data_IF_616188849514
#
_entry.id   IF_616188849514
#
_cell.length_a   1.000
_cell.length_b   1.000
_cell.length_c   1.000
_cell.angle_alpha   90.00
_cell.angle_beta   90.00
_cell.angle_gamma   90.00
#
_symmetry.space_group_name_H-M   'P 1'
#
loop_
_entity.id
_entity.type
_entity.pdbx_description
1 polymer ?
#
# COMPACT_ATOMS: atom_id res chain seq x y z
N UNK A 1 -15.16 6.39 -34.52
CA UNK A 1 -14.30 6.04 -34.75
C UNK A 1 -14.85 3.99 -35.33
N UNK A 2 -14.28 4.71 -37.05
CA UNK A 2 -14.53 3.16 -37.63
C UNK A 2 -13.71 1.94 -37.31
N UNK A 3 -14.18 1.10 -37.66
CA UNK A 3 -13.66 -0.27 -37.61
C UNK A 3 -12.14 -0.17 -38.08
N UNK A 4 -11.89 0.56 -39.16
CA UNK A 4 -10.18 0.46 -39.42
C UNK A 4 -9.56 1.30 -38.31
N UNK A 5 -10.16 2.43 -38.08
CA UNK A 5 -9.07 3.11 -36.70
C UNK A 5 -8.75 2.88 -35.48
N UNK A 6 -9.95 1.84 -34.98
CA UNK A 6 -9.77 0.83 -33.83
C UNK A 6 -8.83 0.09 -33.78
N UNK A 7 -8.89 -0.66 -35.03
CA UNK A 7 -7.38 -1.84 -35.28
C UNK A 7 -5.97 -1.01 -35.19
N UNK A 8 -5.98 0.20 -35.61
CA UNK A 8 -4.99 1.10 -35.03
C UNK A 8 -4.45 1.08 -33.92
N UNK A 9 -5.24 1.04 -32.82
CA UNK A 9 -5.14 0.78 -31.18
C UNK A 9 -4.83 -0.15 -30.60
N UNK A 10 -4.66 -1.35 -32.11
CA UNK A 10 -4.48 -3.00 -31.32
C UNK A 10 -2.79 -3.22 -31.92
N UNK A 11 -1.97 -3.71 -30.97
CA UNK A 11 -0.92 -4.81 -31.51
C UNK A 11 -0.77 -5.99 -30.51
N UNK A 12 -0.11 -6.66 -31.54
CA UNK A 12 0.65 -8.05 -30.76
C UNK A 12 1.87 -7.84 -29.83
N UNK A 13 1.77 -8.18 -28.68
CA UNK A 13 2.22 -8.05 -27.77
C UNK A 13 4.53 -8.01 -28.42
N UNK A 14 4.39 -9.11 -29.29
CA UNK A 14 5.25 -9.78 -29.69
C UNK A 14 5.72 -9.18 -30.73
N UNK A 15 5.21 -8.24 -31.60
CA UNK A 15 5.70 -6.67 -32.12
C UNK A 15 6.01 -5.81 -31.62
N UNK A 16 6.02 -5.19 -30.46
CA UNK A 16 6.52 -4.36 -29.71
C UNK A 16 7.97 -4.90 -29.17
N UNK A 17 8.61 -2.67 -29.00
CA UNK A 17 9.65 -3.15 -28.16
C UNK A 17 9.10 -2.58 -26.53
N UNK A 18 8.80 -3.96 -25.62
CA UNK A 18 7.62 -3.44 -24.41
C UNK A 18 9.16 -2.70 -23.55
N UNK A 19 10.37 -2.70 -23.58
CA UNK A 19 11.20 -0.92 -23.08
C UNK A 19 11.09 -0.15 -23.58
N UNK A 20 9.90 0.49 -24.15
CA UNK A 20 9.29 1.41 -24.88
C UNK A 20 8.09 1.64 -23.73
N UNK A 21 7.81 0.70 -23.30
CA UNK A 21 5.92 1.31 -22.74
C UNK A 21 6.35 0.68 -21.51
N UNK A 22 5.13 1.59 -20.44
CA UNK A 22 4.01 0.89 -18.77
C UNK A 22 3.57 0.42 -19.65
N UNK A 23 3.21 -0.89 -19.20
CA UNK A 23 1.92 -1.99 -19.42
C UNK A 23 0.45 -1.37 -18.15
N UNK A 24 0.05 -1.24 -18.98
CA UNK A 24 -0.81 -0.39 -17.85
C UNK A 24 -2.13 -1.44 -17.90
N UNK A 25 -2.77 -2.18 -16.64
CA UNK A 25 -4.16 -3.37 -16.72
C UNK A 25 -5.48 -2.29 -15.75
N UNK A 26 -6.16 -2.39 -16.95
CA UNK A 26 -7.49 -2.10 -16.00
C UNK A 26 -8.72 -3.30 -15.77
N UNK A 27 -9.58 -3.28 -15.06
CA UNK A 27 -10.81 -3.68 -15.41
C UNK A 27 -11.75 -2.33 -15.46
N UNK A 28 -12.86 -2.54 -16.58
CA UNK A 28 -13.87 -1.59 -16.76
C UNK A 28 -15.05 -2.38 -17.00
N UNK A 29 -16.30 -1.60 -16.97
CA UNK A 29 -17.57 -1.87 -17.68
C UNK A 29 -17.95 -1.02 -18.88
N UNK A 30 -18.50 -1.66 -19.65
CA UNK A 30 -19.08 -0.58 -20.27
C UNK A 30 -20.11 -1.74 -21.32
N UNK A 31 -21.03 -0.73 -22.07
CA UNK A 31 -22.39 -1.07 -22.32
C UNK A 31 -22.22 -0.93 -24.17
N UNK A 32 -20.97 -0.77 -24.14
CA UNK A 32 -20.33 -0.78 -26.13
C UNK A 32 -20.11 -1.82 -26.19
N UNK A 33 -19.67 -2.09 -27.45
CA UNK A 33 -18.44 -3.29 -27.96
C UNK A 33 -17.45 -3.11 -27.24
N UNK A 34 -16.67 -3.44 -26.57
CA UNK A 34 -15.66 -3.59 -25.55
C UNK A 34 -14.49 -3.21 -25.97
N UNK A 35 -14.24 -3.77 -27.84
CA UNK A 35 -12.90 -2.95 -28.29
C UNK A 35 -13.06 -2.18 -29.07
N UNK A 36 -14.52 -1.43 -29.11
CA UNK A 36 -14.56 0.14 -29.07
C UNK A 36 -14.36 1.22 -27.71
N UNK A 37 -14.26 0.41 -26.77
CA UNK A 37 -14.58 1.08 -25.08
C UNK A 37 -12.85 0.69 -25.01
N UNK A 38 -12.10 0.01 -25.03
CA UNK A 38 -10.75 0.12 -25.23
C UNK A 38 -9.81 0.75 -26.33
N UNK A 39 -10.19 0.79 -27.38
CA UNK A 39 -9.98 1.95 -28.22
C UNK A 39 -9.74 3.33 -27.95
N UNK A 40 -11.23 3.72 -27.29
CA UNK A 40 -11.67 4.99 -26.82
C UNK A 40 -10.86 5.24 -25.65
N UNK A 41 -10.24 4.47 -24.66
CA UNK A 41 -9.29 4.76 -23.75
C UNK A 41 -7.94 4.98 -24.26
N UNK A 42 -7.10 3.85 -24.98
CA UNK A 42 -6.22 4.28 -25.57
C UNK A 42 -5.66 5.80 -26.14
N UNK A 43 -6.78 6.31 -26.91
CA UNK A 43 -7.08 7.53 -27.71
C UNK A 43 -7.04 8.43 -26.73
N UNK A 44 -8.21 8.52 -25.89
CA UNK A 44 -8.30 9.34 -24.88
C UNK A 44 -6.70 10.04 -23.98
N UNK A 45 -6.17 8.83 -23.67
CA UNK A 45 -5.23 8.50 -23.09
C UNK A 45 -3.89 9.16 -23.13
N UNK A 46 -3.70 9.10 -24.82
CA UNK A 46 -2.73 9.18 -25.01
C UNK A 46 -2.51 10.16 -26.36
N UNK A 47 -3.09 10.21 -27.78
CA UNK A 47 -2.97 10.91 -28.53
C UNK A 47 -4.32 12.18 -28.83
N UNK A 48 -5.19 11.52 -28.56
CA UNK A 48 -7.00 12.45 -28.52
C UNK A 48 -7.34 12.63 -29.68
N UNK A 49 -6.51 13.41 -30.43
CA UNK A 49 -6.39 14.51 -32.14
C UNK A 49 -5.15 13.66 -32.31
N UNK A 50 -5.12 12.80 -33.14
CA UNK A 50 -3.88 12.63 -33.68
C UNK A 50 -3.19 13.19 -34.92
N UNK A 51 -4.56 13.55 -35.81
CA UNK A 51 -3.83 14.45 -36.94
C UNK A 51 -4.54 15.54 -36.85
N UNK A 52 -3.65 16.83 -37.13
CA UNK A 52 -4.53 18.37 -37.67
C UNK A 52 -5.04 18.18 -39.02
N UNK A 53 -5.95 18.81 -39.33
CA UNK A 53 -6.97 19.19 -40.42
C UNK A 53 -5.86 19.82 -41.49
N UNK A 54 -6.23 19.40 -42.53
CA UNK A 54 -5.46 19.67 -43.55
C UNK A 54 -3.66 19.52 -43.89
N UNK A 55 -2.98 18.61 -42.66
CA UNK A 55 -2.03 18.22 -42.73
C UNK A 55 -2.09 16.20 -43.18
N UNK A 56 -1.10 15.62 -43.52
CA UNK A 56 -0.75 14.10 -43.48
C UNK A 56 0.29 13.41 -42.14
N UNK A 57 -0.18 14.47 -41.13
CA UNK A 57 0.72 14.17 -40.00
C UNK A 57 0.07 12.46 -39.17
N UNK A 58 0.61 11.74 -38.85
CA UNK A 58 0.62 10.77 -37.86
C UNK A 58 1.15 10.34 -36.93
N UNK A 59 0.16 10.98 -35.60
CA UNK A 59 1.17 10.81 -34.24
C UNK A 59 1.18 9.15 -33.86
N UNK A 60 0.18 8.35 -33.97
CA UNK A 60 -0.33 7.27 -33.49
C UNK A 60 0.78 6.47 -33.81
N UNK A 61 1.81 5.91 -34.64
CA UNK A 61 3.00 5.31 -34.58
C UNK A 61 3.46 5.54 -33.64
N UNK A 62 4.28 6.61 -32.71
CA UNK A 62 5.12 6.46 -32.23
C UNK A 62 4.41 7.09 -30.95
N UNK A 63 3.23 7.74 -30.58
CA UNK A 63 2.76 7.73 -29.46
C UNK A 63 1.29 7.87 -29.10
N UNK A 64 0.49 7.07 -29.63
CA UNK A 64 -0.90 6.24 -29.15
C UNK A 64 -0.23 5.24 -28.60
N UNK A 65 -0.76 5.06 -27.26
CA UNK A 65 -1.54 3.72 -26.56
C UNK A 65 -1.59 2.40 -27.26
N UNK A 66 -1.43 1.61 -26.87
CA UNK A 66 -1.82 0.22 -27.91
C UNK A 66 -2.98 -1.19 -26.82
N UNK A 67 -4.00 -1.42 -27.23
CA UNK A 67 -4.71 -2.86 -26.79
C UNK A 67 -3.56 -3.76 -26.86
N UNK A 68 -3.00 -4.34 -25.76
CA UNK A 68 -2.04 -5.93 -25.77
C UNK A 68 -3.37 -7.09 -25.42
N UNK A 69 -3.98 -6.78 -25.03
CA UNK A 69 -5.10 -8.20 -24.90
C UNK A 69 -6.17 -7.42 -24.13
N UNK A 70 -7.48 -8.08 -24.48
CA UNK A 70 -8.67 -7.69 -24.60
C UNK A 70 -9.61 -9.11 -23.72
N UNK A 71 -10.14 -8.95 -22.18
CA UNK A 71 -10.55 -9.99 -22.13
C UNK A 71 -11.90 -9.86 -21.53
N UNK A 72 -13.08 -9.94 -22.04
CA UNK A 72 -14.89 -10.47 -21.48
C UNK A 72 -14.66 -11.08 -20.58
N UNK A 73 -14.94 -10.69 -19.25
CA UNK A 73 -15.05 -11.84 -17.91
C UNK A 73 -16.77 -11.80 -17.86
N UNK A 74 -17.18 -10.74 -18.24
CA UNK A 74 -18.83 -11.11 -18.33
C UNK A 74 -19.48 -10.19 -19.03
N UNK A 75 -20.60 -10.92 -19.31
CA UNK A 75 -21.67 -10.25 -19.85
C UNK A 75 -23.29 -10.20 -19.11
N UNK A 76 -23.72 -9.45 -18.72
CA UNK A 76 -24.59 -9.03 -18.02
C UNK A 76 -26.18 -8.68 -18.23
N UNK A 77 -26.99 -8.37 -18.12
CA UNK A 77 -28.23 -7.43 -18.35
C UNK A 77 -28.57 -6.70 -16.92
N UNK A 78 -27.49 -6.84 -15.89
CA UNK A 78 -27.25 -6.24 -14.65
C UNK A 78 -27.80 -4.70 -15.04
N UNK A 79 -28.16 -3.78 -13.90
CA UNK A 79 -28.35 -2.40 -14.04
C UNK A 79 -26.76 -1.98 -13.74
N UNK A 80 -26.51 -1.58 -14.62
CA UNK A 80 -24.65 -0.63 -14.63
C UNK A 80 -24.88 0.35 -13.33
N UNK A 81 -23.58 0.18 -12.98
CA UNK A 81 -22.69 1.26 -11.31
C UNK A 81 -23.29 2.68 -11.52
N UNK A 82 -23.42 2.85 -12.61
CA UNK A 82 -23.27 4.53 -13.83
C UNK A 82 -24.98 4.87 -13.40
N UNK A 83 -25.83 3.84 -13.90
CA UNK A 83 -27.25 4.30 -13.65
C UNK A 83 -28.44 3.01 -13.46
N UNK A 84 -29.09 3.33 -12.28
CA UNK A 84 -29.76 1.87 -11.84
C UNK A 84 -31.14 2.18 -12.71
N UNK A 85 -31.21 2.82 -13.28
CA UNK A 85 -32.32 3.14 -14.31
C UNK A 85 -32.40 2.81 -15.86
N UNK A 86 -31.16 2.65 -16.12
CA UNK A 86 -30.51 1.77 -17.43
C UNK A 86 -31.29 0.20 -17.18
N UNK A 87 -32.62 -0.23 -17.37
CA UNK A 87 -32.98 -1.03 -17.60
C UNK A 87 -33.04 -1.35 -18.65
N UNK A 88 -32.23 -2.71 -19.16
CA UNK A 88 -32.19 -3.62 -20.30
C UNK A 88 -31.07 -3.35 -21.31
N UNK A 89 -30.43 -3.13 -21.16
CA UNK A 89 -29.08 -3.24 -21.74
C UNK A 89 -28.19 -4.09 -21.33
N UNK A 90 -27.16 -4.57 -22.02
CA UNK A 90 -26.28 -5.44 -21.86
C UNK A 90 -24.97 -4.80 -21.29
N UNK A 91 -23.96 -5.46 -20.51
CA UNK A 91 -22.90 -4.87 -20.05
C UNK A 91 -22.22 -5.74 -19.95
N UNK A 92 -20.97 -5.22 -20.94
CA UNK A 92 -19.78 -6.25 -20.63
C UNK A 92 -18.82 -5.54 -19.53
N UNK A 93 -18.30 -6.99 -18.42
CA UNK A 93 -17.03 -6.19 -18.11
C UNK A 93 -15.82 -6.79 -18.07
N UNK A 94 -14.52 -5.79 -18.48
CA UNK A 94 -13.40 -6.34 -19.51
C UNK A 94 -12.32 -6.53 -18.27
N UNK A 95 -11.23 -6.95 -18.80
CA UNK A 95 -9.77 -6.65 -18.47
C UNK A 95 -9.18 -6.41 -19.39
N UNK A 96 -8.64 -5.40 -19.37
CA UNK A 96 -7.90 -4.64 -20.74
C UNK A 96 -6.16 -4.79 -20.21
N UNK A 97 -5.28 -4.95 -20.79
CA UNK A 97 -3.88 -4.78 -20.96
C UNK A 97 -3.69 -3.54 -22.27
N UNK A 98 -3.09 -2.68 -21.89
CA UNK A 98 -2.11 -1.45 -22.58
C UNK A 98 -1.02 -1.34 -22.30
N UNK A 99 -0.39 -1.32 -23.94
CA UNK A 99 0.63 -0.47 -23.17
C UNK A 99 0.96 1.11 -23.60
N UNK A 100 1.30 1.81 -22.94
CA UNK A 100 1.96 3.47 -23.43
C UNK A 100 3.12 3.46 -22.95
N UNK A 101 3.58 4.31 -24.09
CA UNK A 101 4.69 4.54 -24.82
C UNK A 101 5.29 5.71 -23.74
N UNK A 102 6.58 5.66 -22.74
CA UNK A 102 6.57 6.31 -21.54
C UNK A 102 7.46 7.50 -21.82
N UNK A 103 7.79 7.29 -23.21
CA UNK A 103 8.13 8.74 -23.46
C UNK A 103 7.18 10.29 -23.50
N UNK A 104 5.82 9.56 -23.59
CA UNK A 104 4.90 10.81 -23.22
C UNK A 104 4.57 11.30 -22.24
N UNK A 105 5.58 10.65 -21.36
CA UNK A 105 5.24 11.48 -19.48
C UNK A 105 7.18 10.58 -19.19
N UNK A 106 7.64 10.27 -19.47
CA UNK A 106 8.94 10.00 -18.88
C UNK A 106 8.78 9.46 -17.65
N UNK A 107 10.55 9.69 -16.58
CA UNK A 107 10.28 9.17 -15.49
C UNK A 107 9.53 9.68 -14.54
N UNK A 108 8.65 10.37 -14.58
CA UNK A 108 8.05 11.37 -13.56
C UNK A 108 6.09 10.21 -13.14
N UNK A 109 6.24 10.32 -11.78
CA UNK A 109 5.34 9.90 -11.53
C UNK A 109 3.47 10.77 -11.55
N UNK A 110 3.61 11.68 -11.63
CA UNK A 110 2.74 12.76 -11.34
C UNK A 110 1.96 12.63 -13.00
N UNK A 111 2.87 12.66 -13.92
CA UNK A 111 2.64 12.52 -15.44
C UNK A 111 2.30 11.28 -16.02
N UNK A 112 2.83 10.15 -15.01
CA UNK A 112 2.01 9.05 -15.42
C UNK A 112 0.76 8.83 -14.72
N UNK A 113 0.57 9.24 -13.49
CA UNK A 113 -0.69 9.25 -13.19
C UNK A 113 -1.57 10.15 -14.08
N UNK A 114 -1.36 10.71 -14.54
CA UNK A 114 -2.41 11.67 -15.26
C UNK A 114 -2.53 11.00 -16.57
N UNK A 115 -1.53 10.11 -16.96
CA UNK A 115 -1.39 9.80 -18.15
C UNK A 115 -2.56 8.14 -17.93
N UNK A 116 -1.95 7.61 -17.01
CA UNK A 116 -3.21 6.10 -17.08
C UNK A 116 -4.63 6.54 -16.05
N UNK A 117 -4.57 7.52 -15.42
CA UNK A 117 -5.74 7.73 -14.74
C UNK A 117 -6.39 9.38 -14.90
N UNK A 118 -5.96 9.87 -15.62
CA UNK A 118 -6.70 11.23 -16.43
C UNK A 118 -7.80 11.33 -16.85
N UNK A 119 -8.51 12.39 -18.07
CA UNK A 119 -9.42 12.40 -18.70
C UNK A 119 -10.25 10.99 -19.01
N UNK A 120 -9.49 10.43 -19.61
CA UNK A 120 -10.38 8.83 -20.42
C UNK A 120 -10.80 8.11 -19.43
N UNK A 121 -10.26 8.38 -18.14
CA UNK A 121 -11.58 7.50 -17.33
C UNK A 121 -12.83 7.98 -17.23
N UNK A 122 -13.02 9.30 -17.24
CA UNK A 122 -14.24 10.04 -16.92
C UNK A 122 -14.98 10.47 -18.04
N UNK A 123 -14.59 10.51 -18.65
CA UNK A 123 -15.08 11.66 -20.37
C UNK A 123 -15.36 10.33 -21.61
N UNK A 124 -14.70 9.48 -21.40
CA UNK A 124 -14.81 8.01 -22.58
C UNK A 124 -16.02 7.53 -22.61
N UNK A 125 -16.75 7.99 -23.11
CA UNK A 125 -18.58 7.87 -22.96
C UNK A 125 -18.67 6.46 -23.15
N UNK A 126 -17.92 5.14 -23.25
CA UNK A 126 -18.57 3.70 -23.76
C UNK A 126 -18.07 3.04 -22.24
N UNK A 127 -17.47 3.86 -21.30
CA UNK A 127 -16.82 3.13 -19.90
C UNK A 127 -17.95 3.73 -18.65
N UNK A 128 -18.62 2.89 -18.13
CA UNK A 128 -19.45 2.77 -17.25
C UNK A 128 -18.78 3.45 -15.62
N UNK A 129 -17.86 2.16 -15.99
CA UNK A 129 -16.69 1.79 -14.47
C UNK A 129 -15.62 1.66 -14.90
N UNK A 130 -14.56 2.46 -14.71
CA UNK A 130 -13.30 1.80 -14.48
C UNK A 130 -12.27 2.00 -12.78
N UNK A 131 -11.21 0.50 -13.11
CA UNK A 131 -10.28 0.54 -11.98
C UNK A 131 -8.93 0.66 -12.86
N UNK A 132 -7.98 0.55 -12.72
CA UNK A 132 -6.42 0.74 -12.75
C UNK A 132 -6.19 -0.46 -12.00
N UNK A 133 -5.70 -1.41 -12.03
CA UNK A 133 -5.38 -2.72 -11.23
C UNK A 133 -3.95 -2.91 -11.27
N UNK A 134 -2.96 -2.29 -12.19
CA UNK A 134 -1.86 -2.40 -12.34
C UNK A 134 -1.01 -1.57 -13.07
N UNK A 135 0.29 -1.57 -12.79
CA UNK A 135 1.04 -1.12 -13.88
C UNK A 135 2.30 -1.80 -13.39
N UNK A 136 2.64 -2.46 -14.88
CA UNK A 136 4.26 -3.29 -14.79
C UNK A 136 5.18 -1.88 -15.98
N UNK A 137 6.58 -2.20 -15.39
CA UNK A 137 7.51 -0.92 -15.52
C UNK A 137 8.42 -2.03 -16.41
N UNK A 138 9.02 -1.49 -17.79
CA UNK A 138 10.13 -1.87 -17.87
C UNK A 138 11.63 -0.92 -17.34
N UNK A 139 12.57 -1.90 -17.66
CA UNK A 139 14.25 -1.60 -17.01
C UNK A 139 14.25 -0.40 -17.35
N UNK A 140 14.05 0.32 -18.58
CA UNK A 140 14.55 1.30 -19.37
C UNK A 140 13.74 2.76 -18.61
N UNK A 141 12.53 2.07 -17.79
CA UNK A 141 11.36 3.52 -17.36
C UNK A 141 11.98 3.22 -15.51
N UNK A 142 12.19 2.13 -15.36
CA UNK A 142 12.64 2.06 -13.92
C UNK A 142 14.00 2.82 -13.75
N UNK A 143 15.03 2.76 -14.65
CA UNK A 143 16.36 3.39 -14.50
C UNK A 143 15.95 5.01 -13.73
N UNK A 144 15.62 5.66 -14.41
CA UNK A 144 15.09 7.34 -13.45
C UNK A 144 14.84 7.09 -12.36
N UNK A 145 14.23 6.46 -11.62
CA UNK A 145 14.18 6.22 -10.09
C UNK A 145 15.18 5.47 -9.35
N UNK A 146 15.15 6.08 -8.25
CA UNK A 146 16.23 5.42 -7.39
C UNK A 146 15.41 4.42 -6.63
N UNK A 147 14.16 4.58 -5.94
CA UNK A 147 13.82 3.40 -5.45
C UNK A 147 13.99 3.29 -3.83
N UNK A 148 14.25 2.49 -3.24
CA UNK A 148 14.36 2.53 -1.88
C UNK A 148 16.03 2.64 -1.41
N UNK A 149 16.12 3.86 -0.36
CA UNK A 149 17.75 3.79 -0.28
C UNK A 149 18.36 2.59 0.63
N UNK A 150 17.76 2.27 1.86
CA UNK A 150 17.95 1.19 2.69
C UNK A 150 17.26 -0.23 2.59
N UNK A 151 15.83 0.35 2.55
CA UNK A 151 14.85 -1.55 2.01
C UNK A 151 15.09 -2.45 3.22
N UNK A 152 14.61 -3.36 3.06
CA UNK A 152 14.52 -4.42 4.12
C UNK A 152 15.94 -4.64 4.74
N UNK A 153 16.64 -5.04 4.09
CA UNK A 153 17.60 -5.48 4.81
C UNK A 153 18.60 -4.83 5.37
N UNK A 154 18.50 -3.11 5.03
CA UNK A 154 18.80 -2.04 5.30
C UNK A 154 18.59 -1.90 6.73
N UNK A 155 16.85 -1.90 6.98
CA UNK A 155 16.35 -1.35 8.22
C UNK A 155 16.76 -3.06 9.11
N UNK A 156 16.72 -4.24 8.59
CA UNK A 156 17.47 -4.92 9.78
C UNK A 156 18.90 -5.06 10.07
N UNK A 157 19.13 -4.45 9.43
CA UNK A 157 20.87 -4.50 9.14
C UNK A 157 20.94 -2.99 10.27
N UNK A 158 20.69 -1.95 10.83
CA UNK A 158 20.23 -1.20 11.35
C UNK A 158 19.74 -1.50 12.94
N UNK A 159 18.98 -2.53 12.71
CA UNK A 159 18.17 -2.64 13.96
C UNK A 159 18.92 -3.83 14.81
N UNK A 160 19.75 -4.88 13.87
CA UNK A 160 20.54 -5.96 13.78
C UNK A 160 19.60 -7.40 14.46
N UNK A 161 18.12 -7.03 13.35
CA UNK A 161 16.87 -8.01 13.55
C UNK A 161 16.84 -8.85 12.40
N UNK A 162 16.91 -10.23 12.79
CA UNK A 162 17.52 -11.07 11.32
C UNK A 162 16.64 -12.33 11.47
N UNK A 163 15.78 -12.72 12.70
CA UNK A 163 15.12 -13.95 13.07
C UNK A 163 13.79 -13.70 13.43
N UNK A 164 13.63 -12.83 13.11
CA UNK A 164 12.20 -12.37 13.49
C UNK A 164 11.29 -11.75 12.51
N UNK A 165 9.88 -11.35 12.46
CA UNK A 165 9.21 -9.56 11.92
C UNK A 165 10.31 -9.12 13.22
N UNK A 166 9.86 -7.85 12.50
CA UNK A 166 10.44 -6.54 12.97
C UNK A 166 8.78 -5.92 13.56
N UNK A 167 9.29 -5.84 15.36
CA UNK A 167 8.04 -5.21 15.72
C UNK A 167 8.21 -3.65 15.80
N UNK A 168 7.08 -3.11 15.42
CA UNK A 168 6.39 -1.47 15.32
C UNK A 168 5.72 -1.38 16.80
N UNK A 169 5.33 -0.21 17.25
CA UNK A 169 4.61 0.05 18.29
C UNK A 169 4.09 1.68 18.02
N UNK A 170 2.36 1.81 17.42
CA UNK A 170 1.87 3.11 17.22
C UNK A 170 1.76 3.31 18.45
N UNK A 171 2.25 4.65 19.54
CA UNK A 171 2.12 4.88 20.68
C UNK A 171 0.45 5.66 20.69
N UNK A 172 -0.39 5.55 21.96
CA UNK A 172 -1.41 5.43 22.09
C UNK A 172 -1.92 6.50 23.42
N UNK A 173 -2.72 7.05 23.42
CA UNK A 173 -3.66 7.88 22.05
C UNK A 173 -3.13 8.74 20.79
N UNK A 174 -3.59 8.68 20.04
CA UNK A 174 -3.20 9.04 18.55
C UNK A 174 -2.43 10.65 18.74
N UNK A 175 -3.18 10.81 19.37
CA UNK A 175 -2.71 12.88 19.54
C UNK A 175 -3.21 13.15 20.90
N UNK A 176 -2.83 14.30 21.37
CA UNK A 176 -2.97 14.90 22.42
C UNK A 176 -2.52 14.41 23.68
N UNK A 177 -1.11 13.85 23.54
CA UNK A 177 -0.18 13.55 24.82
C UNK A 177 0.53 14.79 25.02
N UNK A 178 1.26 15.17 26.03
CA UNK A 178 2.17 15.57 26.32
C UNK A 178 3.59 15.06 26.17
N UNK A 179 4.64 15.98 26.10
CA UNK A 179 6.00 14.95 25.19
C UNK A 179 6.15 14.27 26.33
N UNK A 180 6.58 14.65 27.65
CA UNK A 180 6.47 13.54 29.19
C UNK A 180 6.08 12.37 28.82
N UNK A 181 4.97 12.52 28.59
CA UNK A 181 4.11 11.27 28.91
C UNK A 181 4.02 10.10 27.39
N UNK A 182 4.17 10.89 26.43
CA UNK A 182 4.16 10.44 25.61
C UNK A 182 5.81 9.00 25.37
N UNK A 183 6.92 10.13 25.74
CA UNK A 183 8.00 9.38 25.99
C UNK A 183 8.23 8.34 27.34
N UNK A 184 7.28 8.34 28.13
CA UNK A 184 7.16 7.32 29.28
C UNK A 184 6.55 6.14 28.07
N UNK A 185 6.12 5.73 27.72
CA UNK A 185 5.18 5.14 27.06
C UNK A 185 5.73 4.50 25.93
N UNK A 186 6.58 5.48 25.15
CA UNK A 186 7.43 4.73 24.07
C UNK A 186 8.65 3.98 24.55
N UNK A 187 9.33 4.61 25.91
CA UNK A 187 10.58 4.07 26.75
C UNK A 187 10.02 2.52 27.03
N UNK A 188 9.04 2.16 28.05
CA UNK A 188 8.11 1.54 28.54
C UNK A 188 7.98 0.36 27.35
N UNK A 189 7.87 0.63 26.16
CA UNK A 189 7.15 -0.61 25.38
C UNK A 189 8.56 -0.62 24.57
N UNK A 190 9.73 -0.30 24.47
CA UNK A 190 11.65 -0.28 24.43
C UNK A 190 11.87 -1.35 25.41
N UNK A 191 11.52 -1.19 26.62
CA UNK A 191 11.96 -2.22 27.80
C UNK A 191 11.74 -3.57 27.92
N UNK A 192 10.35 -3.62 26.81
CA UNK A 192 9.29 -4.84 26.80
C UNK A 192 9.32 -5.41 26.00
N UNK A 193 10.77 -5.44 24.97
CA UNK A 193 11.38 -6.01 23.48
C UNK A 193 10.43 -5.20 22.45
N UNK A 194 10.02 -4.14 21.98
CA UNK A 194 9.51 -3.37 20.79
C UNK A 194 11.34 -2.74 20.40
N UNK A 195 10.80 -3.21 18.78
CA UNK A 195 12.20 -2.47 17.95
C UNK A 195 11.75 -1.10 17.92
N UNK A 196 11.12 -0.79 17.35
CA UNK A 196 10.23 0.42 17.09
C UNK A 196 9.23 0.99 17.83
N UNK A 197 9.34 2.07 17.94
CA UNK A 197 8.08 2.90 18.76
C UNK A 197 7.77 4.09 17.73
N UNK A 198 6.77 4.37 17.37
CA UNK A 198 6.09 5.51 16.28
C UNK A 198 5.27 6.32 16.44
N UNK A 199 5.06 7.81 16.21
CA UNK A 199 4.45 8.51 16.01
C UNK A 199 3.15 7.87 15.11
N UNK A 200 2.13 8.20 16.21
CA UNK A 200 0.41 7.81 15.27
C UNK A 200 0.80 8.62 14.03
N UNK A 201 0.04 8.43 12.98
CA UNK A 201 0.43 8.63 11.47
C UNK A 201 -0.53 10.57 11.71
N UNK A 202 -1.59 10.60 12.56
CA UNK A 202 -1.89 11.83 12.97
C UNK A 202 -1.10 12.72 14.10
N UNK A 203 -0.23 12.56 14.74
CA UNK A 203 0.85 13.01 15.36
C UNK A 203 1.66 13.17 14.35
N UNK A 204 1.91 14.89 14.22
CA UNK A 204 2.93 15.24 13.03
C UNK A 204 3.62 16.23 14.20
N UNK A 205 4.10 17.55 13.19
CA UNK A 205 4.67 18.85 14.28
C UNK A 205 3.24 19.70 15.18
N UNK A 206 2.93 19.32 15.80
CA UNK A 206 2.01 20.06 17.00
C UNK A 206 2.08 21.03 17.73
N UNK A 207 1.30 21.80 18.32
CA UNK A 207 1.91 22.79 18.94
C UNK A 207 1.41 22.03 20.24
N UNK A 208 0.60 21.16 21.04
CA UNK A 208 0.69 20.05 21.73
C UNK A 208 2.09 19.40 22.18
N UNK A 209 2.29 18.74 20.88
CA UNK A 209 3.68 18.15 20.93
C UNK A 209 4.49 18.47 20.08
N UNK A 210 5.66 19.57 19.96
CA UNK A 210 6.58 19.79 19.20
C UNK A 210 7.44 19.24 19.20
N UNK A 211 7.84 18.34 17.59
CA UNK A 211 8.34 17.57 17.19
C UNK A 211 9.78 17.83 17.93
N UNK A 212 10.23 18.65 17.86
CA UNK A 212 11.77 19.00 17.97
C UNK A 212 11.40 18.70 19.75
N UNK A 213 11.07 19.17 20.57
CA UNK A 213 10.59 19.02 22.08
C UNK A 213 10.83 17.41 22.49
N UNK A 214 9.58 16.54 21.14
CA UNK A 214 9.21 15.12 21.64
C UNK A 214 10.45 14.54 21.39
N UNK A 215 11.38 14.21 20.47
CA UNK A 215 12.13 13.74 19.73
C UNK A 215 13.69 13.89 20.54
N UNK A 216 14.00 14.95 21.07
CA UNK A 216 14.87 15.50 22.10
C UNK A 216 15.25 14.84 23.90
N UNK A 217 13.51 14.47 24.26
CA UNK A 217 13.17 13.62 25.08
C UNK A 217 13.72 12.42 25.08
N UNK A 218 13.14 11.76 23.74
CA UNK A 218 13.31 10.64 23.15
C UNK A 218 14.27 9.99 23.13
N UNK A 219 14.95 10.96 22.68
CA UNK A 219 16.30 10.15 22.17
C UNK A 219 17.39 9.94 24.04
N UNK A 220 17.06 10.47 24.57
CA UNK A 220 17.69 10.22 25.89
C UNK A 220 17.66 8.54 26.23
N UNK A 221 15.83 8.62 26.40
CA UNK A 221 15.64 7.25 26.92
C UNK A 221 15.85 6.04 25.76
N UNK A 222 15.85 6.31 24.26
CA UNK A 222 16.17 5.45 23.26
C UNK A 222 17.62 4.42 24.15
N UNK A 223 18.24 5.61 24.16
CA UNK A 223 19.76 5.09 24.47
C UNK A 223 19.96 4.61 25.67
N UNK A 224 19.25 4.81 26.86
CA UNK A 224 18.83 4.37 27.87
C UNK A 224 18.42 3.14 27.79
N UNK A 225 17.45 2.88 27.27
CA UNK A 225 16.41 1.62 26.98
C UNK A 225 17.36 0.75 25.93
N UNK A 226 18.26 0.85 25.17
CA UNK A 226 19.30 0.32 24.25
C UNK A 226 20.38 -0.56 25.34
N UNK A 227 20.70 0.79 26.28
CA UNK A 227 21.80 -0.11 27.46
C UNK A 227 21.13 -1.08 28.40
N UNK A 228 19.86 -0.69 28.73
CA UNK A 228 19.29 -1.83 29.44
C UNK A 228 19.29 -3.38 28.52
N UNK A 229 19.07 -3.25 27.45
CA UNK A 229 18.51 -4.66 26.52
C UNK A 229 19.35 -5.05 26.03
N UNK A 230 20.25 -4.54 25.74
CA UNK A 230 21.45 -4.88 24.77
C UNK A 230 21.01 -4.33 23.44
N UNK A 231 20.13 -4.26 23.19
CA UNK A 231 19.18 -3.80 21.78
C UNK A 231 19.06 -2.83 20.96
N UNK A 232 19.28 -2.80 19.92
CA UNK A 232 18.87 -1.46 18.88
C UNK A 232 17.88 -1.24 19.55
N UNK A 233 16.96 0.27 19.37
CA UNK A 233 15.84 0.84 20.01
C UNK A 233 15.83 2.02 18.67
N UNK A 234 14.72 1.82 17.72
CA UNK A 234 14.09 3.23 16.60
C UNK A 234 13.12 3.84 17.52
N UNK A 235 13.19 5.40 16.65
CA UNK A 235 11.97 5.82 16.88
C UNK A 235 11.27 6.42 15.50
N UNK A 236 10.47 6.15 15.36
CA UNK A 236 10.09 6.37 13.78
C UNK A 236 9.36 7.74 14.02
N UNK A 237 9.62 8.87 13.72
CA UNK A 237 8.74 9.96 13.73
C UNK A 237 8.07 10.34 12.07
N UNK A 238 6.87 10.41 12.90
CA UNK A 238 6.20 11.51 11.75
C UNK A 238 6.40 13.02 11.41
N UNK A 239 6.87 13.04 9.82
CA UNK A 239 7.15 14.23 9.33
C UNK A 239 6.35 14.90 8.77
N UNK A 240 5.51 14.18 8.19
CA UNK A 240 4.02 14.63 7.50
C UNK A 240 3.69 16.63 7.52
N UNK A 241 3.70 17.47 6.52
CA UNK A 241 3.62 18.56 6.72
C UNK A 241 3.92 19.36 5.17
N UNK A 242 3.68 20.02 5.24
CA UNK A 242 3.41 21.00 3.89
C UNK A 242 4.92 20.45 2.81
N UNK A 243 4.67 20.80 1.61
CA UNK A 243 6.81 20.05 1.11
C UNK A 243 7.36 20.92 1.02
N UNK A 244 6.92 22.39 1.38
CA UNK A 244 8.82 23.02 1.53
C UNK A 244 8.66 23.38 3.21
N UNK A 245 8.08 22.46 4.32
CA UNK A 245 8.85 21.97 5.50
C UNK A 245 9.53 20.58 5.91
N UNK A 246 9.19 19.54 4.86
CA UNK A 246 9.59 18.42 4.87
C UNK A 246 11.02 18.55 5.27
N UNK A 247 11.74 19.04 4.33
CA UNK A 247 13.38 18.40 4.47
C UNK A 247 13.76 19.45 5.98
N UNK A 248 13.39 20.54 6.08
CA UNK A 248 13.50 20.99 7.62
C UNK A 248 13.37 19.91 8.65
N UNK A 249 12.07 19.78 8.69
CA UNK A 249 11.43 18.34 9.67
C UNK A 249 12.15 17.45 9.62
N UNK A 250 12.66 16.68 8.72
CA UNK A 250 13.71 15.31 8.44
C UNK A 250 15.13 15.70 9.37
N UNK A 251 15.21 17.15 8.88
CA UNK A 251 16.41 17.23 9.44
C UNK A 251 16.40 17.45 10.93
N UNK A 252 15.53 18.11 11.60
CA UNK A 252 15.22 18.43 13.19
C UNK A 252 15.08 17.00 13.48
N UNK A 253 14.61 15.36 12.74
CA UNK A 253 14.24 14.17 13.62
C UNK A 253 15.39 13.57 13.54
N UNK A 254 16.50 13.91 12.73
CA UNK A 254 17.58 13.03 12.42
C UNK A 254 18.87 13.96 13.43
N UNK A 255 18.81 14.91 13.14
CA UNK A 255 19.61 15.40 14.56
C UNK A 255 19.07 15.20 16.17
N UNK A 256 17.75 15.22 16.09
CA UNK A 256 17.60 14.93 17.67
C UNK A 256 16.99 13.24 17.71
N UNK A 257 17.63 12.50 16.78
CA UNK A 257 17.85 10.94 17.21
C UNK A 257 16.59 10.09 16.65
N UNK A 258 15.56 10.87 15.85
CA UNK A 258 14.95 9.39 14.92
C UNK A 258 15.83 8.57 14.25
N UNK A 259 15.85 7.30 14.12
CA UNK A 259 16.07 6.50 13.23
C UNK A 259 15.82 6.47 12.11
N UNK A 260 14.23 6.73 11.97
CA UNK A 260 13.35 6.51 11.10
C UNK A 260 12.70 7.60 10.49
N UNK A 261 12.23 8.12 9.79
CA UNK A 261 11.32 9.26 9.36
C UNK A 261 10.14 8.71 8.70
N UNK A 262 8.29 9.05 8.95
CA UNK A 262 7.33 8.28 8.26
C UNK A 262 6.84 9.71 7.59
N UNK A 263 5.99 9.00 6.54
CA UNK A 263 5.05 10.53 5.51
C UNK A 263 3.90 9.45 5.33
N UNK A 264 3.01 10.23 5.21
CA UNK A 264 1.88 9.89 4.83
C UNK A 264 1.91 10.35 3.75
N UNK A 265 1.98 9.22 2.57
CA UNK A 265 2.96 9.15 1.15
C UNK A 265 1.76 10.12 0.38
N UNK A 266 0.79 9.65 0.47
CA UNK A 266 -0.40 10.27 -0.95
C UNK A 266 -0.59 11.84 -0.38
N UNK A 267 -0.61 12.21 0.97
CA UNK A 267 -1.38 13.43 1.12
C UNK A 267 -0.43 14.47 1.22
N UNK A 268 1.21 14.13 0.79
CA UNK A 268 2.25 15.12 0.98
C UNK A 268 2.24 15.11 -0.71
N UNK A 269 2.47 13.81 -1.46
CA UNK A 269 2.22 13.29 -2.52
C UNK A 269 3.43 12.80 -3.42
N UNK A 270 3.41 11.73 -3.93
CA UNK A 270 4.65 10.79 -4.17
C UNK A 270 5.90 11.49 -4.97
N UNK A 271 6.18 12.49 -5.59
CA UNK A 271 7.08 13.75 -5.77
C UNK A 271 7.74 14.33 -4.63
N UNK A 272 7.07 14.40 -3.66
CA UNK A 272 7.46 15.20 -2.31
C UNK A 272 8.44 14.16 -1.76
N UNK A 273 7.82 12.81 -1.92
CA UNK A 273 8.19 11.53 -1.23
C UNK A 273 10.12 11.41 -2.00
N UNK A 274 9.69 11.26 -3.39
CA UNK A 274 10.76 11.49 -4.19
C UNK A 274 11.89 12.52 -4.09
N UNK A 275 11.69 13.67 -3.59
CA UNK A 275 12.60 14.91 -2.78
C UNK A 275 13.22 14.26 -2.12
N UNK A 276 12.48 13.82 -0.82
CA UNK A 276 12.97 13.00 0.50
C UNK A 276 13.65 12.13 0.45
N UNK A 277 13.42 11.20 -0.24
CA UNK A 277 14.36 10.16 -0.56
C UNK A 277 15.84 10.61 -1.20
N UNK A 278 15.85 11.90 -1.96
CA UNK A 278 17.28 11.65 -2.37
C UNK A 278 18.01 12.60 -1.78
N UNK A 279 17.04 13.12 -0.29
CA UNK A 279 18.23 13.89 1.23
C UNK A 279 18.53 13.18 2.14
N UNK A 280 17.56 11.71 2.44
CA UNK A 280 17.10 11.74 3.42
C UNK A 280 18.67 10.31 3.39
N UNK A 281 18.74 10.82 5.13
CA UNK A 281 20.12 9.29 5.71
C UNK A 281 19.65 8.55 6.67
N UNK A 282 17.94 8.19 6.64
CA UNK A 282 17.68 7.71 7.73
C UNK A 282 16.39 7.17 6.34
N UNK A 283 16.01 5.59 7.34
CA UNK A 283 15.18 4.93 6.42
C UNK A 283 13.83 5.99 6.12
N UNK A 284 13.13 5.67 5.09
CA UNK A 284 11.68 6.70 4.48
C UNK A 284 10.43 5.24 4.86
N UNK A 285 9.47 5.80 6.00
CA UNK A 285 8.46 4.76 6.30
C UNK A 285 7.18 5.50 5.16
N UNK A 286 6.26 4.80 4.20
CA UNK A 286 4.93 5.23 3.68
C UNK A 286 3.86 4.88 4.51
N UNK A 287 2.90 5.83 4.81
CA UNK A 287 2.08 5.06 5.36
C UNK A 287 0.85 5.55 4.84
N UNK A 288 -0.44 4.44 4.53
CA UNK A 288 -1.10 4.20 3.37
C UNK A 288 -2.43 5.61 3.89
N UNK A 289 -2.38 6.24 4.27
CA UNK A 289 -3.89 6.84 4.68
C UNK A 289 -4.26 7.89 3.60
N UNK A 290 -5.04 8.03 3.43
CA UNK A 290 -5.74 9.04 1.99
C UNK A 290 -5.67 7.77 0.75
N UNK A 291 -5.07 6.33 0.62
CA UNK A 291 -5.59 5.72 -0.23
C UNK A 291 -6.70 5.38 -0.18
N UNK A 292 -7.42 5.14 0.63
CA UNK A 292 -8.89 4.30 0.86
C UNK A 292 -10.35 5.14 -0.06
N UNK A 293 -10.08 6.29 -0.11
CA UNK A 293 -11.07 7.12 -1.09
C UNK A 293 -10.90 6.52 -2.81
N UNK A 294 -9.67 6.25 -2.85
CA UNK A 294 -9.38 5.56 -4.40
C UNK A 294 -9.09 4.01 -4.66
N UNK A 295 -9.01 3.30 -3.67
CA UNK A 295 -8.77 2.09 -3.61
C UNK A 295 -10.07 0.94 -3.04
N UNK A 296 -11.43 1.62 -2.04
CA UNK A 296 -11.86 0.74 -1.74
C UNK A 296 -13.04 0.15 -2.43
N UNK A 297 -13.59 0.95 -3.66
CA UNK A 297 -14.46 0.82 -4.63
C UNK A 297 -13.81 -0.66 -5.44
N UNK A 298 -14.19 -1.32 -5.66
CA UNK A 298 -13.96 -2.83 -6.43
C UNK A 298 -13.77 -2.08 -7.57
N UNK A 299 -14.85 -1.83 -8.09
CA UNK A 299 -15.14 -1.29 -10.19
C UNK A 299 -14.90 0.21 -10.67
N UNK A 300 -14.14 1.04 -9.43
CA UNK A 300 -13.73 2.24 -9.65
C UNK A 300 -12.34 2.60 -8.97
N UNK A 301 -11.27 3.47 -9.49
CA UNK A 301 -10.34 4.37 -8.83
C UNK A 301 -9.13 3.47 -9.21
N UNK A 302 -8.33 3.42 -8.34
CA UNK A 302 -6.93 2.81 -8.51
C UNK A 302 -7.08 1.89 -7.60
N UNK A 303 -6.07 0.55 -7.82
CA UNK A 303 -5.77 -0.79 -6.74
C UNK A 303 -5.04 0.17 -5.65
N UNK A 304 -5.23 -0.34 -4.63
CA UNK A 304 -4.10 -0.24 -2.99
C UNK A 304 -2.38 -0.86 -3.61
N UNK A 305 -2.60 -1.84 -4.50
CA UNK A 305 -1.40 -2.26 -4.77
C UNK A 305 -0.60 -1.32 -5.88
N UNK A 306 -1.70 -0.56 -6.62
CA UNK A 306 -0.49 0.30 -7.69
C UNK A 306 0.18 1.27 -6.65
N UNK A 307 -0.74 1.98 -5.28
CA UNK A 307 -0.15 2.82 -4.78
C UNK A 307 1.12 2.39 -3.77
N UNK A 308 0.81 1.15 -3.51
CA UNK A 308 1.73 0.51 -3.05
C UNK A 308 3.58 0.57 -3.80
N UNK A 309 3.46 -0.19 -4.86
CA UNK A 309 4.27 0.01 -6.22
C UNK A 309 4.81 1.60 -5.96
N UNK A 310 4.32 2.45 -6.43
CA UNK A 310 4.75 4.02 -6.42
C UNK A 310 5.21 4.20 -5.41
N UNK A 311 4.83 3.95 -4.35
CA UNK A 311 5.41 4.43 -2.57
C UNK A 311 6.77 4.21 -3.03
N UNK A 312 6.85 2.71 -3.12
CA UNK A 312 8.27 1.72 -2.77
C UNK A 312 9.08 2.39 -4.36
N UNK A 313 8.44 2.46 -5.72
CA UNK A 313 9.35 3.41 -6.36
C UNK A 313 9.41 4.88 -6.73
N UNK A 314 8.79 5.72 -5.09
CA UNK A 314 9.21 6.85 -4.72
C UNK A 314 10.63 6.86 -3.79
N UNK A 315 10.43 5.91 -3.25
CA UNK A 315 11.65 5.36 -2.18
C UNK A 315 11.60 5.64 -0.63
N UNK A 316 10.10 5.01 -0.59
CA UNK A 316 9.97 4.26 0.97
C UNK A 316 10.37 3.06 1.15
N UNK A 317 11.54 2.88 1.86
CA UNK A 317 12.51 1.30 2.29
C UNK A 317 11.08 0.75 3.38
N UNK A 318 10.29 1.20 3.76
CA UNK A 318 9.17 0.62 4.37
C UNK A 318 7.73 1.06 3.99
N UNK A 319 6.64 0.35 3.98
CA UNK A 319 5.28 1.00 3.88
C UNK A 319 4.84 0.24 4.49
N UNK A 320 3.64 0.92 5.58
CA UNK A 320 2.19 0.63 6.58
C UNK A 320 1.37 0.40 5.37
N UNK A 321 0.33 -0.33 5.15
CA UNK A 321 -0.38 -0.67 4.19
C UNK A 321 -1.84 -1.41 5.34
N UNK A 322 -2.98 -1.37 4.63
CA UNK A 322 -3.82 -2.50 5.44
C UNK A 322 -3.68 -3.88 5.76
N UNK A 323 -3.65 -4.35 6.80
CA UNK A 323 -3.34 -5.51 7.18
C UNK A 323 -4.63 -6.50 7.28
N UNK A 324 -4.53 -7.86 7.47
CA UNK A 324 -5.35 -8.84 7.41
C UNK A 324 -6.51 -8.63 9.00
N UNK A 325 -7.52 -9.43 9.20
CA UNK A 325 -8.52 -8.94 9.34
C UNK A 325 -9.90 -8.06 8.74
N UNK A 326 -10.66 -8.14 9.87
CA UNK A 326 -12.22 -7.26 9.87
C UNK A 326 -12.14 -6.16 10.00
N UNK A 327 -11.00 -5.45 10.73
CA UNK A 327 -11.38 -3.86 11.10
C UNK A 327 -11.26 -2.90 9.83
N UNK A 328 -10.26 -3.60 8.85
CA UNK A 328 -9.81 -2.95 7.81
C UNK A 328 -10.79 -2.83 6.37
N UNK A 329 -11.63 -3.95 6.40
CA UNK A 329 -12.21 -4.32 5.44
C UNK A 329 -11.72 -4.70 4.21
N UNK A 330 -10.28 -4.76 4.14
CA UNK A 330 -9.54 -5.45 2.90
C UNK A 330 -9.38 -6.53 3.05
N UNK A 331 -9.22 -7.32 1.84
CA UNK A 331 -9.25 -8.92 1.23
C UNK A 331 -8.49 -9.03 1.91
N UNK A 332 -8.25 -10.86 1.61
CA UNK A 332 -6.50 -11.27 2.14
C UNK A 332 -5.71 -11.19 1.42
N UNK A 333 -6.39 -11.11 -0.08
CA UNK A 333 -5.89 -11.31 -1.42
C UNK A 333 -5.08 -10.50 -1.95
N UNK A 334 -5.68 -9.01 -1.80
CA UNK A 334 -5.43 -7.41 -1.53
C UNK A 334 -3.70 -7.51 -0.63
N UNK A 335 -3.95 -7.43 0.90
CA UNK A 335 -2.99 -7.43 1.80
C UNK A 335 -2.35 -8.70 0.92
N UNK A 336 -2.29 -9.32 0.52
CA UNK A 336 -0.97 -9.83 0.18
C UNK A 336 -0.21 -9.63 -1.27
N UNK A 337 -1.32 -9.15 -2.19
CA UNK A 337 -0.87 -8.11 -3.13
C UNK A 337 0.12 -6.88 -2.88
N UNK A 338 -0.32 -6.46 -1.95
CA UNK A 338 0.63 -5.15 -1.40
C UNK A 338 1.78 -5.69 -0.73
N UNK A 339 1.81 -7.11 -0.16
CA UNK A 339 2.96 -7.24 0.57
C UNK A 339 4.04 -7.68 -0.11
N UNK A 340 3.27 -8.32 -1.57
CA UNK A 340 4.04 -8.78 -2.76
C UNK A 340 4.87 -7.82 -3.95
N UNK A 341 3.81 -6.24 -3.94
CA UNK A 341 4.32 -5.43 -4.46
C UNK A 341 5.81 -4.55 -3.44
N UNK A 342 5.99 -4.43 -2.30
CA UNK A 342 7.20 -3.96 -1.44
C UNK A 342 8.24 -5.31 -1.60
N UNK A 343 8.04 -6.48 -1.60
CA UNK A 343 9.04 -7.47 -1.78
C UNK A 343 9.20 -8.02 -2.79
N UNK A 344 8.32 -7.90 -3.80
CA UNK A 344 8.57 -8.63 -5.50
C UNK A 344 9.90 -8.14 -5.60
N UNK A 345 10.56 -8.27 -7.49
CA UNK A 345 11.08 -8.00 -8.03
C UNK A 345 10.65 -6.54 -8.76
N UNK A 346 11.29 -5.49 -9.00
CA UNK A 346 11.28 -3.94 -9.34
C UNK A 346 12.23 -3.75 -10.32
N UNK A 347 12.61 -4.45 -11.32
CA UNK A 347 13.89 -3.82 -12.01
C UNK A 347 15.24 -4.51 -10.65
N UNK A 348 16.12 -3.32 -10.48
CA UNK A 348 17.00 -3.75 -9.82
C UNK A 348 16.71 -2.71 -8.40
N UNK A 349 15.55 -2.47 -8.36
CA UNK A 349 15.88 -1.77 -6.96
C UNK A 349 15.37 -2.56 -5.95
N UNK A 350 15.75 -2.14 -4.46
CA UNK A 350 15.78 -2.80 -3.26
C UNK A 350 14.14 -3.05 -3.02
N UNK A 351 13.62 -4.00 -2.07
CA UNK A 351 13.04 -4.43 -1.39
C UNK A 351 12.20 -3.49 -0.57
N UNK A 352 10.83 -3.17 -0.36
CA UNK A 352 10.46 -2.11 0.71
C UNK A 352 10.47 -2.85 1.96
N UNK A 353 10.44 -3.39 2.94
CA UNK A 353 9.61 -3.74 4.48
C UNK A 353 7.94 -3.63 4.21
N UNK A 354 7.13 -4.63 3.96
CA UNK A 354 6.11 -4.68 4.24
C UNK A 354 5.13 -4.62 5.71
N UNK A 355 4.35 -3.69 5.48
CA UNK A 355 4.20 -3.93 7.70
C UNK A 355 2.68 -3.80 7.41
N UNK A 356 2.21 -4.80 7.19
CA UNK A 356 0.45 -4.57 7.12
C UNK A 356 -0.07 -4.36 8.84
N UNK A 357 -0.88 -3.52 8.57
CA UNK A 357 -1.36 -2.73 9.93
C UNK A 357 -2.99 -3.21 10.19
N UNK A 358 -3.68 -3.24 11.32
CA UNK A 358 -4.71 -3.38 11.72
C UNK A 358 -5.31 -4.03 12.87
N UNK A 359 -5.69 -3.97 14.03
CA UNK A 359 -5.99 -4.44 15.48
C UNK A 359 -5.14 -5.56 15.86
N UNK A 360 -3.67 -5.00 15.58
CA UNK A 360 -2.76 -6.02 15.76
C UNK A 360 -2.55 -6.34 17.35
N UNK A 361 -1.94 -7.66 17.89
CA UNK A 361 -1.65 -8.10 19.30
C UNK A 361 -1.54 -9.44 18.81
N UNK A 362 -0.31 -9.44 19.90
CA UNK A 362 0.25 -10.91 20.21
C UNK A 362 -0.57 -11.97 19.64
N UNK A 363 -1.82 -12.67 19.83
CA UNK A 363 -2.24 -13.61 19.03
C UNK A 363 -2.35 -13.83 17.50
N UNK A 364 -2.39 -12.19 17.01
CA UNK A 364 -2.65 -12.29 15.24
C UNK A 364 -1.50 -12.26 14.75
N UNK A 365 -0.28 -12.17 14.99
CA UNK A 365 1.01 -12.92 14.46
C UNK A 365 1.30 -14.45 13.96
N UNK A 366 1.00 -15.05 14.23
CA UNK A 366 0.40 -16.20 13.75
C UNK A 366 -0.42 -16.49 12.65
N UNK A 367 -1.49 -15.64 12.37
CA UNK A 367 -2.07 -15.57 11.25
C UNK A 367 -1.42 -14.98 10.45
N UNK A 368 -0.43 -13.66 10.44
CA UNK A 368 0.09 -12.84 9.43
C UNK A 368 1.57 -13.60 8.93
N UNK A 369 1.85 -14.12 9.88
CA UNK A 369 2.60 -15.25 9.63
C UNK A 369 2.39 -16.00 8.66
N UNK A 370 1.35 -16.77 8.57
CA UNK A 370 1.01 -17.99 8.04
C UNK A 370 0.61 -17.13 7.07
N UNK A 371 0.31 -15.86 6.37
CA UNK A 371 -0.90 -15.55 5.02
C UNK A 371 0.73 -14.76 4.18
N UNK A 372 1.74 -14.39 5.11
CA UNK A 372 3.25 -14.12 4.53
C UNK A 372 4.18 -15.12 3.90
N UNK A 373 4.33 -16.08 4.88
CA UNK A 373 5.10 -17.34 4.76
C UNK A 373 6.77 -16.62 4.64
N UNK A 374 6.89 -14.83 5.44
CA UNK A 374 8.23 -14.75 5.62
C UNK A 374 8.49 -14.43 6.55
N UNK A 375 9.76 -13.60 7.28
CA UNK A 375 9.58 -13.59 8.64
C UNK A 375 10.39 -11.69 8.04
N UNK A 376 9.99 -11.28 6.50
CA UNK A 376 10.36 -10.35 6.23
C UNK A 376 9.61 -8.99 6.27
N UNK A 377 8.64 -8.99 7.46
CA UNK A 377 7.59 -7.54 7.15
C UNK A 377 7.59 -7.56 8.79
N UNK A 378 7.28 -6.17 9.08
CA UNK A 378 6.40 -4.96 10.18
C UNK A 378 5.64 -5.63 10.70
N UNK A 379 5.10 -5.89 12.12
CA UNK A 379 4.30 -5.79 12.51
C UNK A 379 4.23 -4.82 13.67
N UNK A 380 2.84 -4.00 13.30
CA UNK A 380 2.56 -2.80 14.04
C UNK A 380 1.54 -2.60 14.80
N UNK A 381 1.36 -3.13 16.00
CA UNK A 381 0.12 -2.76 16.91
C UNK A 381 0.41 -1.53 17.51
N UNK A 382 -0.86 -1.15 17.69
CA UNK A 382 -1.15 0.30 18.78
C UNK A 382 -2.10 -0.05 19.75
N UNK A 383 -3.14 -0.56 19.69
CA UNK A 383 -3.60 -0.89 21.10
C UNK A 383 -3.13 -2.40 21.66
N UNK A 384 -2.40 -3.30 21.11
CA UNK A 384 -1.86 -4.11 21.47
C UNK A 384 -0.84 -4.29 21.82
N UNK A 385 -0.40 -2.96 22.22
CA UNK A 385 1.13 -2.42 22.87
C UNK A 385 0.05 -2.01 23.98
N UNK A 386 -0.03 -0.67 23.39
CA UNK A 386 -0.30 0.08 24.65
C UNK A 386 -1.67 0.34 25.34
N UNK A 387 -2.19 -0.54 24.56
CA UNK A 387 -3.39 -0.81 25.65
C UNK A 387 -3.51 -2.11 26.52
N UNK A 388 -2.69 -2.74 26.40
CA UNK A 388 -2.23 -4.21 27.11
C UNK A 388 -2.31 -4.02 28.66
N UNK A 389 -3.17 -4.66 29.95
CA UNK A 389 -3.49 -4.91 31.02
C UNK A 389 -2.63 -4.08 32.05
N UNK A 390 -1.70 -4.97 31.83
CA UNK A 390 -0.44 -4.60 32.01
C UNK A 390 0.56 -3.60 31.88
N UNK A 391 0.29 -3.12 31.09
CA UNK A 391 1.10 -1.57 30.27
C UNK A 391 1.84 -2.07 29.28
N UNK A 392 2.44 -0.90 28.72
CA UNK A 392 3.03 -1.52 27.45
C UNK A 392 4.39 -2.00 27.35
N UNK A 393 5.16 -2.22 28.57
CA UNK A 393 6.31 -2.98 28.79
C UNK A 393 5.91 -4.53 28.29
N UNK A 394 4.48 -5.02 28.83
CA UNK A 394 4.34 -6.39 29.03
C UNK A 394 3.61 -6.46 27.59
N UNK A 395 3.09 -5.48 26.81
CA UNK A 395 2.21 -5.51 25.67
C UNK A 395 3.04 -6.01 24.64
N UNK A 396 4.96 -5.55 24.53
CA UNK A 396 5.53 -5.32 24.11
C UNK A 396 5.95 -7.33 24.15
N UNK A 397 6.45 -7.30 25.12
CA UNK A 397 6.63 -8.96 25.78
C UNK A 397 6.03 -9.78 25.53
N UNK A 398 4.43 -9.72 25.34
CA UNK A 398 3.44 -10.45 25.18
C UNK A 398 4.22 -11.11 23.19
N UNK A 399 4.43 -9.66 22.88
CA UNK A 399 4.76 -9.76 21.30
C UNK A 399 5.81 -11.03 20.95
N UNK A 400 7.26 -10.52 21.40
CA UNK A 400 8.16 -11.74 21.83
C UNK A 400 7.71 -13.18 21.96
N UNK A 401 6.53 -13.20 23.18
CA UNK A 401 6.65 -14.62 24.11
C UNK A 401 5.59 -15.21 22.74
N UNK A 402 4.67 -14.26 22.09
CA UNK A 402 4.25 -15.16 20.70
C UNK A 402 5.02 -15.55 19.74
N UNK A 403 6.02 -14.95 19.71
CA UNK A 403 7.05 -15.06 18.39
C UNK A 403 8.51 -16.41 18.66
N UNK A 404 8.29 -16.53 20.03
CA UNK A 404 9.28 -17.39 20.56
C UNK A 404 8.28 -18.52 20.25
N UNK A 405 6.69 -18.74 20.96
CA UNK A 405 5.95 -19.88 21.00
C UNK A 405 5.79 -20.28 19.25
N UNK A 406 5.69 -19.23 18.16
CA UNK A 406 5.88 -19.85 16.60
C UNK A 406 6.98 -20.42 16.47
N UNK A 407 8.26 -19.78 16.75
CA UNK A 407 9.58 -20.42 16.90
C UNK A 407 9.68 -21.72 16.87
N UNK A 408 9.23 -22.20 18.35
CA UNK A 408 9.28 -23.57 18.92
C UNK A 408 8.20 -24.08 18.39
N UNK A 409 7.41 -24.15 17.83
CA UNK A 409 6.44 -24.71 16.87
C UNK A 409 4.99 -25.00 18.55
N UNK A 410 4.83 -24.11 18.97
CA UNK A 410 4.16 -24.64 20.33
C UNK A 410 2.73 -23.43 20.44
N UNK A 411 1.55 -24.11 20.32
CA UNK A 411 0.40 -23.41 20.42
C UNK A 411 0.71 -22.12 21.39
N UNK A 412 0.17 -21.28 20.90
CA UNK A 412 0.39 -19.55 21.95
C UNK A 412 -0.77 -19.96 23.43
N UNK A 413 -1.61 -20.52 23.68
CA UNK A 413 -2.61 -21.31 24.56
C UNK A 413 -2.10 -21.90 25.39
N UNK A 414 -1.01 -23.20 25.01
CA UNK A 414 -0.11 -23.77 25.64
C UNK A 414 0.91 -22.84 26.21
N UNK A 415 1.70 -21.94 25.52
CA UNK A 415 2.89 -21.17 25.70
C UNK A 415 2.47 -20.17 27.13
N UNK A 416 0.93 -19.90 26.86
CA UNK A 416 1.10 -18.37 27.66
C UNK A 416 0.46 -18.97 29.39
N UNK A 417 0.70 -20.62 29.27
CA UNK A 417 0.24 -20.99 30.51
C UNK A 417 1.93 -20.36 31.71
N UNK A 418 2.77 -20.37 31.30
CA UNK A 418 4.00 -20.34 31.63
C UNK A 418 4.46 -18.67 31.63
N UNK A 419 3.86 -17.62 30.51
CA UNK A 419 3.88 -16.55 30.17
C UNK A 419 2.82 -15.71 30.84
N UNK A 420 2.63 -15.13 31.74
CA UNK A 420 1.73 -14.18 32.26
C UNK A 420 1.33 -13.10 31.14
N UNK A 421 2.36 -12.34 30.39
CA UNK A 421 2.15 -11.24 29.90
C UNK A 421 1.20 -11.70 28.48
N UNK A 422 1.64 -13.05 27.49
CA UNK A 422 0.64 -13.59 26.50
C UNK A 422 -0.39 -13.98 27.04
N UNK A 423 -0.47 -14.62 28.59
CA UNK A 423 -2.01 -14.72 28.97
C UNK A 423 -2.90 -13.78 29.07
N UNK A 424 -2.28 -12.63 29.64
CA UNK A 424 -3.00 -11.15 29.81
C UNK A 424 -3.10 -10.91 28.24
N UNK A 425 -2.54 -10.72 27.27
CA UNK A 425 -2.98 -10.19 25.92
C UNK A 425 -4.61 -11.57 25.57
N UNK A 426 -4.13 -12.55 25.52
CA UNK A 426 -5.33 -13.49 25.26
C UNK A 426 -6.77 -12.90 25.66
N UNK A 427 -6.40 -13.23 27.16
CA UNK A 427 -7.72 -12.67 27.89
C UNK A 427 -8.68 -11.97 27.72
N UNK A 428 -7.85 -10.51 27.67
CA UNK A 428 -8.15 -9.25 27.07
C UNK A 428 -8.48 -8.65 25.59
N UNK A 429 -7.83 -9.23 24.48
CA UNK A 429 -7.89 -9.23 23.05
C UNK A 429 -8.74 -9.95 22.74
N UNK A 430 -8.38 -11.32 23.05
CA UNK A 430 -9.28 -12.44 22.01
C UNK A 430 -10.94 -12.37 22.20
N UNK A 431 -11.41 -11.68 23.01
CA UNK A 431 -12.51 -11.62 23.66
C UNK A 431 -13.27 -10.94 22.39
N UNK A 432 -12.37 -9.80 21.57
CA UNK A 432 -13.25 -9.03 20.69
C UNK A 432 -12.65 -9.51 19.22
N UNK A 433 -11.95 -10.71 19.50
CA UNK A 433 -11.91 -11.71 17.94
C UNK A 433 -13.17 -12.50 17.15
N UNK A 434 -14.51 -12.22 18.19
CA UNK A 434 -15.15 -13.19 18.11
C UNK A 434 -16.80 -12.59 17.61
N UNK A 435 -16.99 -10.98 17.29
CA UNK A 435 -17.58 -9.76 16.85
C UNK A 435 -17.15 -9.99 15.43
N UNK A 436 -17.67 -11.03 14.30
CA UNK A 436 -17.82 -10.67 12.83
C UNK A 436 -19.30 -9.33 13.19
N UNK A 437 -18.91 -8.18 13.30
CA UNK A 437 -19.87 -7.35 12.92
C UNK A 437 -20.54 -7.24 11.29
N UNK A 438 -20.85 -7.73 11.19
CA UNK A 438 -22.19 -7.78 9.78
C UNK A 438 -22.12 -6.25 9.88
N UNK A 439 -21.24 -5.61 9.07
CA UNK A 439 -21.50 -4.19 9.00
C UNK A 439 -22.95 -4.21 7.92
N UNK A 440 -23.96 -3.97 7.75
CA UNK A 440 -25.19 -3.39 6.64
C UNK A 440 -24.69 -2.99 5.74
N UNK A 441 -24.24 -3.08 4.93
CA UNK A 441 -23.96 -2.48 3.63
C UNK A 441 -24.97 -1.39 3.54
N UNK A 442 -24.46 0.31 3.72
CA UNK A 442 -25.34 1.62 3.80
C UNK A 442 -26.24 1.85 2.54
N UNK A 443 -26.85 0.65 2.09
CA UNK A 443 -26.97 0.53 0.79
C UNK A 443 -28.63 -0.47 0.37
N UNK A 444 -29.10 -1.20 1.57
CA UNK A 444 -30.04 -1.65 2.30
C UNK A 444 -31.64 -0.78 1.81
N UNK A 445 -31.64 0.54 2.43
CA UNK A 445 -33.01 1.11 2.35
C UNK A 445 -33.10 1.86 1.61
N UNK A 446 -33.95 1.35 0.51
CA UNK A 446 -34.13 1.74 -0.97
C UNK A 446 -33.88 0.65 -2.21
N UNK A 447 -33.72 0.00 -2.28
CA UNK A 447 -33.67 -0.97 -3.53
C UNK A 447 -34.32 -2.59 -2.95
N UNK A 448 -35.44 -2.71 -3.27
CA UNK A 448 -36.13 -4.20 -3.01
C UNK A 448 -35.21 -5.12 -3.38
N UNK A 449 -35.44 -6.60 -2.47
CA UNK A 449 -35.07 -7.74 -2.49
C UNK A 449 -34.40 -7.95 -3.91
N UNK A 450 -33.18 -7.41 -4.60
CA UNK A 450 -32.71 -7.92 -5.41
C UNK A 450 -31.31 -8.62 -5.04
N UNK A 451 -30.83 -9.72 -5.22
CA UNK A 451 -29.86 -10.35 -4.86
C UNK A 451 -28.57 -9.36 -5.46
N UNK A 452 -27.81 -8.95 -4.61
CA UNK A 452 -26.28 -8.50 -4.94
C UNK A 452 -25.46 -9.48 -4.97
N UNK A 453 -25.25 -9.78 -6.34
CA UNK A 453 -23.99 -10.97 -6.00
C UNK A 453 -22.92 -10.55 -5.36
N UNK A 454 -22.40 -11.44 -4.72
CA UNK A 454 -21.00 -11.19 -3.76
C UNK A 454 -19.77 -10.65 -4.50
N UNK A 455 -19.29 -9.47 -4.93
CA UNK A 455 -18.53 -9.26 -5.72
C UNK A 455 -17.41 -10.30 -5.62
N UNK A 456 -17.15 -11.04 -6.62
CA UNK A 456 -16.32 -11.64 -7.15
C UNK A 456 -14.72 -10.84 -7.19
N UNK A 457 -13.98 -11.03 -6.28
CA UNK A 457 -12.98 -10.51 -6.54
C UNK A 457 -12.32 -9.90 -7.62
N UNK A 458 -12.18 -8.54 -7.88
CA UNK A 458 -11.54 -8.49 -9.02
C UNK A 458 -10.14 -9.30 -9.40
N UNK A 459 -9.51 -9.71 -8.06
CA UNK A 459 -8.30 -10.52 -8.27
C UNK A 459 -8.71 -12.11 -8.64
N UNK A 460 -8.17 -12.63 -9.94
CA UNK A 460 -8.47 -14.19 -9.74
C UNK A 460 -7.36 -14.69 -9.06
N UNK A 461 -7.80 -15.88 -8.31
CA UNK A 461 -6.83 -16.59 -7.37
C UNK A 461 -5.43 -17.46 -8.27
N UNK A 462 -5.74 -17.06 -10.03
CA UNK A 462 -4.27 -17.52 -10.79
C UNK A 462 -3.50 -16.52 -11.16
N UNK A 463 -3.30 -15.06 -10.65
CA UNK A 463 -2.53 -14.20 -10.77
C UNK A 463 -1.41 -14.37 -9.43
N UNK A 464 -1.49 -14.89 -8.57
CA UNK A 464 -0.60 -16.06 -7.66
C UNK A 464 0.13 -17.20 -7.86
N UNK A 465 0.39 -17.43 -9.22
CA UNK A 465 1.09 -18.77 -9.94
C UNK A 465 1.82 -18.30 -10.95
N UNK A 466 1.64 -17.41 -11.44
CA UNK A 466 2.41 -17.12 -12.60
C UNK A 466 3.73 -16.76 -12.53
N UNK A 467 4.23 -16.15 -11.32
CA UNK A 467 5.67 -16.17 -10.39
C UNK A 467 6.31 -17.03 -10.65
N UNK A 468 6.56 -18.18 -10.24
CA UNK A 468 7.59 -19.45 -10.46
C UNK A 468 7.93 -20.15 -11.95
N UNK A 469 8.41 -19.60 -12.79
CA UNK A 469 9.51 -20.05 -13.74
C UNK A 469 10.67 -20.94 -12.69
N UNK A 470 10.55 -21.99 -13.30
CA UNK A 470 11.83 -22.98 -12.78
C UNK A 470 12.97 -22.03 -12.95
N UNK A 471 14.43 -22.07 -12.73
CA UNK A 471 15.26 -21.70 -12.89
C UNK A 471 16.02 -22.75 -12.12
N UNK A 472 16.88 -23.77 -13.25
CA UNK A 472 17.91 -24.24 -12.68
C UNK A 472 18.68 -23.54 -12.50
#
# INVERSE_FOLDING_TARGET
MNKEERKGFFADEESLDLEKYVIETYWFETASEPEAAAASLCREQSTAQWQRVGTNEDLRPEFAARVLSLEVLETSRRPSFDSPFNKGENFSRCRVRIAHPHKNFGPKIPNLLTAACGEGAFFTHHITAIKLLDLAFPDSYLAGFEGPKFGTEGIRKILGVNDRPIFFGVVKPNIGLPPADFVKLAYESWLGGLDIAKDDEMQADTEISPLEKRLSLLNSKRIEAEQKTGEKKIFLANITDEVDRLIRLHDIAVKNGAGMVMVNSMTIGLSAVRMLAKHTQVPIVGHFDFIAPFSRIPFFGVSSAVFTKLQRLSGCDAIIMPGFGSRMMTEDDEVALNADECAGRLGSKKRALPVPGGSDWAGTIPVVYEKLRTIDFGFVPGRGVFGHPMGPAAGATSLRQAWEAIARKIPLSEYAKDHQELREAIDFFGKDAVTKVEIPLLCKEGLGEADLPHPTSPYPSTLLRAGKGEGQ
#
